data_IF_905558622147
#
_entry.id   IF_905558622147
#
_cell.length_a   1.000
_cell.length_b   1.000
_cell.length_c   1.000
_cell.angle_alpha   90.00
_cell.angle_beta   90.00
_cell.angle_gamma   90.00
#
_symmetry.space_group_name_H-M   'P 1'
#
loop_
_entity.id
_entity.type
_entity.pdbx_description
1 polymer ?
#
# COMPACT_ATOMS: atom_id res chain seq x y z
N UNK A 1 7.43 20.57 37.02
CA UNK A 1 7.97 19.37 36.59
C UNK A 1 6.63 19.02 35.60
N UNK A 2 6.54 18.63 34.65
CA UNK A 2 5.45 17.33 33.69
C UNK A 2 5.49 16.21 34.88
N UNK A 3 3.86 15.68 35.25
CA UNK A 3 3.67 14.79 35.65
C UNK A 3 4.06 13.52 34.74
N UNK A 4 4.26 13.71 33.50
CA UNK A 4 4.61 12.45 32.75
C UNK A 4 6.36 12.33 32.71
N UNK A 5 7.04 13.58 32.80
CA UNK A 5 8.51 13.65 33.00
C UNK A 5 8.70 12.91 34.64
N UNK A 6 8.06 12.85 35.41
CA UNK A 6 8.14 12.53 36.56
C UNK A 6 8.17 10.77 36.65
N UNK A 7 7.16 10.61 36.25
CA UNK A 7 6.47 8.87 35.90
C UNK A 7 7.52 8.38 35.08
N UNK A 8 8.20 8.85 33.72
CA UNK A 8 9.16 8.19 32.68
C UNK A 8 10.54 8.32 33.80
N UNK A 9 11.33 9.29 34.51
CA UNK A 9 12.05 8.70 35.23
C UNK A 9 11.92 8.26 36.33
N UNK A 10 10.66 7.54 37.01
CA UNK A 10 10.61 6.55 38.16
C UNK A 10 10.91 5.53 37.31
N UNK A 11 10.10 4.82 36.13
CA UNK A 11 10.20 3.88 34.89
C UNK A 11 10.98 3.85 34.49
N UNK A 12 12.35 4.67 33.73
CA UNK A 12 13.51 4.37 33.79
C UNK A 12 14.77 3.43 34.91
N UNK A 13 14.18 4.29 36.09
CA UNK A 13 14.90 3.68 37.03
C UNK A 13 14.48 2.76 37.78
N UNK A 14 13.37 2.10 37.14
CA UNK A 14 13.08 0.73 37.46
C UNK A 14 13.19 -0.40 36.31
N UNK A 15 13.15 -0.30 35.19
CA UNK A 15 12.62 -0.69 33.79
C UNK A 15 14.51 -0.31 32.91
N UNK A 16 14.90 0.41 32.98
CA UNK A 16 16.12 1.00 31.71
C UNK A 16 17.04 -0.37 32.38
N UNK A 17 16.85 -1.34 32.52
CA UNK A 17 17.58 -2.67 32.54
C UNK A 17 17.88 -3.77 31.50
N UNK A 18 18.62 -4.29 31.55
CA UNK A 18 18.79 -5.39 30.47
C UNK A 18 17.61 -6.52 30.69
N UNK A 19 17.80 -6.44 31.80
CA UNK A 19 16.63 -7.92 32.22
C UNK A 19 15.27 -7.42 32.33
N UNK A 20 14.93 -5.85 32.10
CA UNK A 20 13.57 -5.89 31.78
C UNK A 20 13.05 -5.51 30.78
N UNK A 21 14.31 -5.51 29.85
CA UNK A 21 13.84 -5.55 28.39
C UNK A 21 13.00 -6.14 27.70
N UNK A 22 12.99 -7.46 27.97
CA UNK A 22 11.51 -8.56 27.33
C UNK A 22 10.57 -7.80 27.50
N UNK A 23 10.05 -7.37 29.01
CA UNK A 23 9.06 -6.92 29.47
C UNK A 23 8.86 -5.43 28.19
N UNK A 24 9.62 -4.50 28.29
CA UNK A 24 9.58 -3.28 27.66
C UNK A 24 9.40 -3.85 26.11
N UNK A 25 9.79 -4.32 25.76
CA UNK A 25 9.82 -5.04 24.03
C UNK A 25 7.89 -5.21 23.75
N UNK A 26 7.71 -6.54 24.77
CA UNK A 26 6.34 -6.88 24.67
C UNK A 26 5.24 -5.50 25.07
N UNK A 27 5.09 -4.63 25.68
CA UNK A 27 4.46 -3.57 26.13
C UNK A 27 4.84 -2.57 24.63
N UNK A 28 5.82 -2.29 24.39
CA UNK A 28 6.16 -1.61 23.15
C UNK A 28 5.36 -2.35 22.11
N UNK A 29 5.41 -3.47 21.76
CA UNK A 29 4.85 -4.66 20.40
C UNK A 29 3.03 -4.13 21.20
N UNK A 30 2.46 -3.95 21.90
CA UNK A 30 1.24 -3.86 22.49
C UNK A 30 1.15 -2.47 22.29
N UNK A 31 1.51 -1.57 22.28
CA UNK A 31 1.40 -0.27 21.79
C UNK A 31 1.05 0.12 20.74
N UNK A 32 2.44 -0.14 19.61
CA UNK A 32 2.20 -0.24 18.37
C UNK A 32 1.08 -0.77 17.60
N UNK A 33 0.84 -2.08 18.12
CA UNK A 33 -0.93 -3.10 17.96
C UNK A 33 -1.60 -1.32 18.08
N UNK A 34 -2.02 -1.55 19.26
CA UNK A 34 -3.31 -0.03 19.60
C UNK A 34 -3.03 0.97 19.22
N UNK A 35 -1.84 1.69 18.30
CA UNK A 35 -1.79 2.27 17.51
C UNK A 35 -1.66 2.43 15.99
N UNK A 36 -2.19 0.85 16.16
CA UNK A 36 -2.68 0.46 14.45
C UNK A 36 -1.20 -0.07 13.36
N UNK A 37 -0.30 -0.75 14.41
CA UNK A 37 1.08 -1.06 13.82
C UNK A 37 0.76 -2.46 13.74
N UNK A 38 1.07 -2.98 13.20
CA UNK A 38 1.76 -4.70 13.03
C UNK A 38 0.34 -5.66 13.04
N UNK A 39 -1.01 -4.90 12.20
CA UNK A 39 -1.80 -5.23 12.29
C UNK A 39 -2.17 -6.08 10.88
N UNK A 40 -1.88 -6.12 9.74
CA UNK A 40 -1.73 -6.55 8.47
C UNK A 40 -2.19 -7.97 8.31
N UNK A 41 -1.67 -8.58 9.57
CA UNK A 41 -2.03 -10.44 8.91
C UNK A 41 -3.48 -10.39 9.38
N UNK A 42 -4.37 -9.97 9.94
CA UNK A 42 -5.53 -10.23 10.19
C UNK A 42 -6.40 -8.86 9.39
N UNK A 43 -6.91 -9.58 8.55
CA UNK A 43 -7.64 -8.61 7.33
C UNK A 43 -8.87 -7.59 8.41
N UNK A 44 -9.35 -8.26 9.16
CA UNK A 44 -10.21 -7.55 10.60
C UNK A 44 -9.50 -6.19 11.20
N UNK A 45 -8.27 -6.78 10.79
CA UNK A 45 -7.57 -5.23 11.73
C UNK A 45 -6.68 -4.86 10.93
N UNK A 46 -6.88 -4.65 9.94
CA UNK A 46 -5.75 -3.97 8.75
C UNK A 46 -6.67 -2.27 8.55
N UNK A 47 -8.11 -2.64 8.46
CA UNK A 47 -8.26 -1.26 8.13
C UNK A 47 -9.32 -1.10 6.87
N UNK A 48 -8.47 -2.19 6.06
CA UNK A 48 -8.84 -1.63 4.52
C UNK A 48 -10.56 -2.67 4.45
N UNK A 49 -10.70 -3.05 4.44
CA UNK A 49 -12.30 -3.54 4.29
C UNK A 49 -12.85 -2.33 4.91
N UNK A 50 -12.89 -2.34 5.99
CA UNK A 50 -13.42 -0.58 6.66
C UNK A 50 -13.34 0.56 6.11
N UNK A 51 -12.20 0.53 5.28
CA UNK A 51 -12.20 1.74 4.22
C UNK A 51 -12.76 1.64 3.02
N UNK A 52 -12.51 0.28 2.32
CA UNK A 52 -13.35 -0.24 1.32
C UNK A 52 -14.73 0.39 1.14
N UNK A 53 -15.72 -0.06 2.56
CA UNK A 53 -17.16 -0.08 2.66
C UNK A 53 -17.20 1.04 3.29
N UNK A 54 -16.90 2.28 4.41
CA UNK A 54 -17.78 3.38 4.80
C UNK A 54 -16.99 4.21 4.32
N UNK A 55 -15.83 4.20 3.34
CA UNK A 55 -15.38 5.48 3.25
C UNK A 55 -15.08 5.45 1.44
N UNK A 56 -14.67 4.48 0.80
CA UNK A 56 -14.85 4.11 -0.42
C UNK A 56 -15.59 4.49 -1.16
N UNK A 57 -16.61 3.15 -1.06
CA UNK A 57 -17.90 2.81 -1.70
C UNK A 57 -18.68 4.13 -1.50
N UNK A 58 -19.25 4.70 -0.29
CA UNK A 58 -19.88 6.08 -0.54
C UNK A 58 -19.54 6.81 -1.48
N UNK A 59 -18.08 6.85 -1.73
CA UNK A 59 -17.54 8.27 -2.56
C UNK A 59 -17.71 8.22 -3.94
N UNK A 60 -18.87 6.89 -4.26
CA UNK A 60 -19.33 6.38 -5.67
C UNK A 60 -18.01 6.42 -6.74
N UNK A 61 -16.55 5.68 -6.52
CA UNK A 61 -15.29 5.60 -7.32
C UNK A 61 -15.84 5.51 -8.85
N UNK A 62 -15.20 6.09 -9.71
CA UNK A 62 -15.53 5.73 -10.88
C UNK A 62 -14.49 4.26 -11.90
N UNK A 63 -13.52 4.87 -11.27
CA UNK A 63 -12.62 4.29 -11.34
C UNK A 63 -11.18 3.76 -10.23
N UNK A 64 -10.64 2.62 -10.04
CA UNK A 64 -9.85 2.34 -9.14
C UNK A 64 -8.63 1.53 -9.58
N UNK A 65 -7.69 2.02 -9.14
CA UNK A 65 -6.11 1.20 -9.69
C UNK A 65 -5.99 0.12 -8.17
N UNK A 66 -5.65 -0.68 -8.05
CA UNK A 66 -4.97 -1.88 -7.73
C UNK A 66 -3.65 -2.25 -8.33
N UNK A 67 -2.70 -1.74 -7.54
CA UNK A 67 -1.28 -2.24 -8.10
C UNK A 67 -0.64 -3.19 -7.27
N UNK A 68 -0.28 -4.07 -7.57
CA UNK A 68 0.45 -4.87 -6.66
C UNK A 68 -0.87 -6.09 -6.61
N UNK A 69 -2.08 -6.44 -7.29
CA UNK A 69 -2.63 -7.17 -7.47
C UNK A 69 -3.41 -8.89 -6.58
N UNK A 70 -1.97 -8.99 -6.71
CA UNK A 70 -1.43 -10.74 -6.24
C UNK A 70 -2.80 -11.51 -6.49
N UNK A 71 -3.43 -12.16 -5.77
CA UNK A 71 -4.46 -13.06 -6.19
C UNK A 71 -5.68 -12.27 -6.15
N UNK A 72 -5.98 -10.99 -6.01
CA UNK A 72 -7.21 -10.31 -6.27
C UNK A 72 -8.23 -10.34 -4.98
N UNK A 73 -7.74 -10.34 -4.03
CA UNK A 73 -8.30 -9.82 -2.41
C UNK A 73 -8.99 -8.86 -2.56
N UNK A 74 -7.40 -7.52 -3.02
CA UNK A 74 -8.44 -6.28 -2.41
C UNK A 74 -9.11 -5.69 -3.87
N UNK A 75 -8.19 -6.82 -5.09
CA UNK A 75 -9.27 -6.42 -6.29
C UNK A 75 -10.94 -6.66 -6.34
N UNK A 76 -11.50 -7.83 -5.89
CA UNK A 76 -12.46 -8.76 -5.76
C UNK A 76 -13.09 -7.84 -4.12
N UNK A 77 -12.57 -7.07 -3.07
CA UNK A 77 -13.17 -6.18 -2.43
C UNK A 77 -13.73 -5.00 -3.07
N UNK A 78 -13.15 -4.25 -3.75
CA UNK A 78 -13.43 -3.41 -4.62
C UNK A 78 -14.92 -3.42 -5.62
N UNK A 79 -14.80 -4.86 -6.05
CA UNK A 79 -15.83 -5.57 -7.08
C UNK A 79 -17.22 -5.47 -6.47
N UNK A 80 -17.28 -6.06 -4.86
CA UNK A 80 -18.15 -6.24 -4.34
C UNK A 80 -18.85 -5.29 -3.63
N UNK A 81 -17.77 -4.42 -2.88
CA UNK A 81 -18.47 -3.14 -2.93
C UNK A 81 -18.80 -1.83 -3.61
N UNK A 82 -17.96 -1.57 -4.08
CA UNK A 82 -18.07 -0.40 -5.14
C UNK A 82 -18.70 -0.64 -6.86
N UNK A 83 -19.33 -0.06 -7.50
CA UNK A 83 -19.94 -0.23 -8.85
C UNK A 83 -18.79 0.28 -9.65
N UNK A 84 -17.00 0.77 -9.69
CA UNK A 84 -16.12 0.96 -10.10
C UNK A 84 -15.98 -0.01 -10.95
N UNK A 85 -15.12 0.50 -12.38
CA UNK A 85 -14.37 -0.32 -13.01
C UNK A 85 -12.58 -0.38 -12.03
N UNK A 86 -12.54 -1.47 -12.05
CA UNK A 86 -10.93 -1.75 -11.52
C UNK A 86 -9.78 -2.53 -12.46
N UNK A 87 -8.49 -1.67 -12.74
CA UNK A 87 -7.54 -2.04 -12.98
C UNK A 87 -6.50 -2.91 -11.97
N UNK A 88 -6.44 -3.46 -12.36
CA UNK A 88 -5.39 -4.71 -11.56
C UNK A 88 -4.27 -4.77 -12.36
N UNK A 89 -2.83 -4.52 -11.70
CA UNK A 89 -1.59 -4.96 -12.06
C UNK A 89 -1.06 -5.82 -11.31
N UNK A 90 -0.22 -6.74 -12.02
CA UNK A 90 0.11 -8.47 -11.70
C UNK A 90 1.24 -9.01 -12.48
N UNK A 91 2.57 -8.53 -11.54
CA UNK A 91 3.39 -9.04 -12.68
C UNK A 91 3.58 -10.91 -13.06
N UNK A 92 3.20 -11.50 -11.64
CA UNK A 92 3.12 -12.98 -11.79
C UNK A 92 2.17 -13.66 -12.32
N UNK A 93 2.58 -14.56 -13.49
CA UNK A 93 1.31 -15.17 -14.36
C UNK A 93 0.40 -16.05 -13.33
N UNK A 94 0.62 -16.91 -12.81
CA UNK A 94 0.35 -17.17 -11.81
C UNK A 94 -0.86 -17.07 -10.58
N UNK A 95 -0.14 -15.61 -10.15
CA UNK A 95 -1.30 -14.72 -9.17
C UNK A 95 -1.78 -13.69 -10.28
N UNK A 96 -1.71 -13.55 -11.28
CA UNK A 96 -2.53 -12.76 -12.80
C UNK A 96 -3.77 -14.03 -12.85
N UNK A 97 -3.29 -15.08 -13.02
CA UNK A 97 -4.35 -16.32 -13.33
C UNK A 97 -5.68 -16.55 -12.32
N UNK A 98 -5.46 -16.10 -11.11
CA UNK A 98 -6.28 -15.96 -10.22
C UNK A 98 -7.17 -14.47 -10.15
N UNK A 99 -6.54 -13.82 -10.38
CA UNK A 99 -7.23 -12.63 -10.71
C UNK A 99 -8.38 -12.66 -11.84
N UNK A 100 -7.94 -13.65 -13.43
CA UNK A 100 -8.47 -14.07 -14.49
C UNK A 100 -9.68 -14.70 -13.91
N UNK A 101 -9.89 -15.76 -13.02
CA UNK A 101 -10.76 -16.20 -12.18
C UNK A 101 -11.38 -15.33 -11.13
N UNK A 102 -11.84 -14.74 -11.11
CA UNK A 102 -12.51 -13.57 -10.24
C UNK A 102 -12.92 -12.68 -11.31
N UNK A 103 -12.23 -12.87 -12.30
CA UNK A 103 -13.01 -11.76 -13.64
C UNK A 103 -14.19 -12.25 -14.19
N UNK A 104 -13.52 -13.62 -14.38
CA UNK A 104 -14.77 -14.65 -15.15
C UNK A 104 -15.68 -15.72 -14.12
N UNK A 105 -15.58 -14.76 -13.10
CA UNK A 105 -16.64 -15.62 -12.08
C UNK A 105 -18.30 -14.79 -12.26
N UNK A 106 -18.76 -13.53 -12.93
CA UNK A 106 -19.79 -12.99 -13.96
C UNK A 106 -19.22 -12.21 -14.48
N UNK A 107 -20.48 -12.32 -15.05
CA UNK A 107 -20.46 -11.21 -16.88
C UNK A 107 -20.46 -9.23 -16.33
N UNK A 108 -20.74 -9.65 -14.76
CA UNK A 108 -20.68 -7.57 -13.74
C UNK A 108 -19.16 -7.95 -13.85
N UNK A 109 -18.40 -8.92 -13.23
CA UNK A 109 -17.07 -8.39 -12.61
C UNK A 109 -15.81 -8.71 -14.11
N UNK A 110 -16.42 -9.42 -15.22
CA UNK A 110 -16.26 -9.31 -17.08
C UNK A 110 -15.90 -8.48 -17.35
N UNK A 111 -16.96 -7.36 -17.11
CA UNK A 111 -17.07 -5.75 -17.75
C UNK A 111 -16.18 -4.46 -16.85
N UNK A 112 -16.16 -5.30 -15.73
CA UNK A 112 -15.44 -4.12 -14.72
C UNK A 112 -14.16 -4.65 -14.07
N UNK A 113 -13.54 -5.74 -14.44
CA UNK A 113 -12.01 -6.11 -13.95
C UNK A 113 -11.28 -6.17 -15.11
N UNK A 114 -10.18 -5.34 -15.38
CA UNK A 114 -9.35 -4.74 -16.59
C UNK A 114 -7.92 -5.40 -15.61
N UNK A 115 -7.20 -6.58 -16.42
CA UNK A 115 -5.68 -7.38 -15.54
C UNK A 115 -4.85 -7.12 -16.41
N UNK A 116 -3.76 -6.17 -16.29
CA UNK A 116 -2.58 -5.70 -16.81
C UNK A 116 -1.11 -6.51 -15.95
N UNK A 117 -0.85 -7.56 -16.89
CA UNK A 117 0.19 -8.78 -16.07
C UNK A 117 1.62 -8.28 -16.42
N UNK A 118 1.82 -6.98 -15.90
CA UNK A 118 2.98 -6.06 -15.93
C UNK A 118 3.48 -5.69 -14.13
N UNK A 119 4.75 -5.35 -13.88
CA UNK A 119 4.80 -4.31 -12.52
C UNK A 119 4.65 -2.72 -13.12
N UNK A 120 4.81 -1.95 -11.77
CA UNK A 120 4.94 -0.89 -11.91
C UNK A 120 5.96 -0.76 -11.16
N UNK A 121 6.38 0.53 -11.95
CA UNK A 121 7.65 1.75 -11.07
C UNK A 121 8.04 2.69 -11.68
N UNK A 122 9.16 3.27 -11.54
CA UNK A 122 9.61 4.71 -11.75
C UNK A 122 10.14 4.96 -12.60
N UNK A 123 10.54 3.91 -13.91
CA UNK A 123 10.98 3.72 -15.03
C UNK A 123 10.43 2.74 -16.16
N UNK A 124 9.59 2.77 -17.26
CA UNK A 124 9.39 1.68 -18.23
C UNK A 124 10.37 0.81 -18.42
N UNK A 125 10.25 -0.49 -18.50
CA UNK A 125 11.41 -1.15 -18.90
C UNK A 125 11.46 -2.68 -18.67
N UNK A 126 12.11 -3.53 -18.34
CA UNK A 126 11.79 -4.92 -17.84
C UNK A 126 13.06 -4.92 -16.87
N UNK A 127 12.43 -5.49 -15.41
CA UNK A 127 13.30 -5.79 -14.35
C UNK A 127 12.92 -6.67 -13.80
N UNK A 128 14.13 -7.54 -13.08
CA UNK A 128 13.90 -8.75 -11.93
C UNK A 128 13.13 -8.73 -10.95
N UNK A 129 11.97 -9.37 -10.69
CA UNK A 129 10.82 -9.96 -10.35
C UNK A 129 11.44 -11.11 -8.93
N UNK A 130 11.42 -11.11 -7.49
CA UNK A 130 12.23 -11.91 -6.62
C UNK A 130 10.90 -12.24 -6.44
N UNK A 131 10.78 -13.52 -5.91
CA UNK A 131 8.92 -14.33 -5.15
C UNK A 131 9.64 -15.12 -5.08
N UNK A 132 9.19 -16.13 -3.83
CA UNK A 132 9.29 -17.37 -3.62
C UNK A 132 7.92 -18.55 -3.63
N UNK A 133 7.04 -18.32 -3.51
CA UNK A 133 6.18 -19.18 -4.16
C UNK A 133 5.05 -18.40 -5.46
N UNK A 134 4.68 -18.98 -6.59
CA UNK A 134 4.21 -18.26 -7.77
C UNK A 134 2.91 -17.47 -7.20
N UNK A 135 2.52 -17.50 -5.59
CA UNK A 135 1.04 -16.68 -5.62
C UNK A 135 1.38 -16.63 -4.21
N UNK A 136 2.90 -15.93 -3.51
CA UNK A 136 3.27 -15.43 -2.73
C UNK A 136 2.80 -13.86 -2.76
N UNK A 137 2.33 -13.47 -1.07
CA UNK A 137 2.16 -11.73 -1.06
C UNK A 137 3.57 -11.05 -1.54
N UNK A 138 4.60 -12.27 -0.87
CA UNK A 138 5.73 -11.10 -0.66
C UNK A 138 6.73 -10.83 -2.40
N UNK A 139 6.38 -11.03 -3.35
CA UNK A 139 6.82 -10.77 -4.51
C UNK A 139 7.38 -9.11 -4.60
N UNK A 140 8.40 -9.17 -5.16
CA UNK A 140 9.19 -7.50 -5.00
C UNK A 140 9.84 -7.49 -6.13
N UNK A 141 10.08 -6.39 -6.57
CA UNK A 141 11.54 -5.43 -7.44
C UNK A 141 12.49 -5.24 -7.01
N UNK A 142 12.44 -5.28 -5.34
CA UNK A 142 12.99 -4.56 -4.22
C UNK A 142 14.68 -4.94 -4.39
N UNK A 143 15.65 -4.86 -4.66
CA UNK A 143 16.91 -5.72 -4.23
C UNK A 143 17.17 -6.43 -3.21
N UNK A 144 17.11 -5.23 -2.25
CA UNK A 144 17.11 -5.14 -0.62
C UNK A 144 15.81 -5.73 -0.49
N UNK A 145 14.96 -6.10 -0.66
CA UNK A 145 14.11 -7.01 -0.16
C UNK A 145 14.55 -8.36 0.59
N UNK A 146 15.63 -8.79 -0.22
CA UNK A 146 16.43 -10.10 0.46
C UNK A 146 17.15 -9.93 1.53
N UNK A 147 17.31 -8.53 2.47
CA UNK A 147 18.03 -8.12 3.45
C UNK A 147 16.89 -8.17 4.67
N UNK A 148 15.92 -8.62 4.33
CA UNK A 148 14.54 -9.01 5.32
C UNK A 148 14.92 -10.25 5.31
N UNK A 149 15.35 -11.42 6.89
CA UNK A 149 14.57 -12.26 7.07
C UNK A 149 13.71 -13.22 6.17
N UNK A 150 12.80 -12.75 6.61
CA UNK A 150 11.15 -13.58 6.37
C UNK A 150 11.01 -13.80 4.50
N UNK A 151 11.19 -12.31 3.97
CA UNK A 151 11.34 -12.28 2.82
C UNK A 151 12.57 -12.94 1.53
N UNK A 152 13.79 -13.13 2.70
CA UNK A 152 15.27 -13.68 2.19
C UNK A 152 14.85 -15.24 2.16
N UNK A 153 14.20 -15.84 3.25
CA UNK A 153 13.83 -17.13 3.50
C UNK A 153 13.34 -17.53 2.11
N UNK A 154 12.11 -17.05 1.91
CA UNK A 154 10.95 -17.39 1.04
C UNK A 154 11.27 -17.08 -0.33
N UNK A 155 11.97 -16.14 -1.06
CA UNK A 155 12.38 -15.16 -2.20
C UNK A 155 13.35 -16.17 -2.72
N UNK A 156 13.37 -17.15 -3.32
CA UNK A 156 14.26 -18.53 -3.93
C UNK A 156 14.28 -18.35 -4.98
N UNK A 157 13.70 -17.97 -5.66
CA UNK A 157 13.16 -17.76 -7.84
C UNK A 157 13.38 -16.19 -8.26
N UNK A 158 13.45 -16.46 -9.22
CA UNK A 158 12.99 -14.80 -10.17
C UNK A 158 12.73 -15.05 -11.40
N UNK A 159 12.21 -13.93 -11.85
CA UNK A 159 12.04 -13.79 -13.71
C UNK A 159 11.94 -12.07 -13.69
N UNK A 160 12.15 -12.27 -15.25
CA UNK A 160 12.41 -10.61 -15.88
C UNK A 160 10.71 -10.23 -15.83
N UNK A 161 10.70 -9.44 -15.50
CA UNK A 161 8.77 -9.19 -16.08
C UNK A 161 9.00 -7.41 -16.67
N UNK A 162 7.80 -7.39 -18.03
CA UNK A 162 7.72 -5.64 -17.89
C UNK A 162 7.26 -4.69 -16.66
N UNK A 163 7.84 -3.99 -17.10
CA UNK A 163 7.51 -2.59 -16.03
C UNK A 163 6.80 -1.52 -16.77
N UNK A 164 6.17 -0.73 -16.43
CA UNK A 164 5.52 0.74 -17.02
C UNK A 164 5.23 1.16 -15.66
N UNK A 165 4.76 2.49 -16.25
CA UNK A 165 4.70 3.78 -15.60
C UNK A 165 3.22 4.11 -15.34
N UNK A 166 2.68 4.40 -14.20
CA UNK A 166 1.23 5.11 -14.40
C UNK A 166 1.45 6.30 -15.00
N UNK A 167 2.30 7.03 -15.67
CA UNK A 167 2.16 8.57 -16.14
C UNK A 167 2.32 7.55 -17.68
N UNK A 168 3.00 6.72 -18.04
CA UNK A 168 3.46 6.51 -19.27
C UNK A 168 1.36 5.57 -20.07
N UNK A 169 1.30 5.01 -18.85
CA UNK A 169 0.36 4.13 -19.04
C UNK A 169 -1.36 5.72 -19.91
N UNK A 170 -0.95 6.51 -19.25
CA UNK A 170 -1.65 7.58 -19.64
C UNK A 170 -1.39 8.27 -21.23
N UNK A 171 -0.50 7.84 -21.62
CA UNK A 171 0.06 8.17 -22.91
C UNK A 171 -0.17 7.06 -24.42
N UNK A 172 -1.28 5.84 -23.66
CA UNK A 172 -1.58 4.47 -24.23
C UNK A 172 -2.45 4.51 -24.41
N UNK A 173 -3.71 3.61 -25.47
CA UNK A 173 -4.63 2.95 -25.16
C UNK A 173 -5.94 3.93 -24.83
N UNK A 174 -6.75 2.69 -24.25
CA UNK A 174 -8.04 2.89 -23.75
C UNK A 174 -7.68 4.23 -22.21
N UNK A 175 -6.84 4.37 -21.70
CA UNK A 175 -6.70 5.20 -20.90
C UNK A 175 -5.90 6.68 -20.52
N UNK A 176 -6.11 6.97 -21.94
CA UNK A 176 -5.84 8.34 -22.15
C UNK A 176 -6.75 9.32 -21.79
N UNK A 177 -8.31 8.91 -21.95
CA UNK A 177 -9.49 8.93 -21.72
C UNK A 177 -9.58 9.49 -20.02
N UNK A 178 -8.69 8.93 -19.36
CA UNK A 178 -8.43 9.14 -17.95
C UNK A 178 -8.20 10.89 -17.66
N UNK A 179 -7.45 11.23 -18.67
CA UNK A 179 -7.01 12.79 -18.03
C UNK A 179 -8.65 13.55 -18.47
N UNK A 180 -9.05 12.99 -19.51
CA UNK A 180 -10.23 13.93 -19.75
C UNK A 180 -11.33 14.07 -19.51
N UNK A 181 -11.58 12.56 -18.40
CA UNK A 181 -12.82 12.43 -18.05
C UNK A 181 -12.57 12.72 -15.88
N UNK A 182 -11.17 12.85 -16.10
CA UNK A 182 -11.04 12.64 -14.38
C UNK A 182 -11.39 11.73 -13.85
N UNK A 183 -11.59 10.32 -14.33
CA UNK A 183 -12.26 8.98 -13.74
C UNK A 183 -11.66 8.77 -12.62
N UNK A 184 -10.37 8.52 -12.63
CA UNK A 184 -9.14 7.54 -11.68
C UNK A 184 -10.02 8.73 -10.05
N UNK A 185 -10.75 7.79 -9.31
CA UNK A 185 -11.23 8.17 -7.99
C UNK A 185 -10.06 7.53 -6.62
N UNK A 186 -9.17 6.30 -7.38
CA UNK A 186 -8.94 5.86 -6.15
C UNK A 186 -7.56 5.06 -7.07
N UNK A 187 -6.22 5.00 -6.31
CA UNK A 187 -5.07 3.85 -6.02
C UNK A 187 -4.63 3.64 -5.26
N UNK A 188 -4.84 2.40 -5.23
CA UNK A 188 -3.95 1.40 -4.07
C UNK A 188 -2.78 0.97 -4.41
N UNK A 189 -1.29 1.03 -3.67
CA UNK A 189 -0.49 0.63 -3.98
C UNK A 189 0.05 -0.49 -3.17
N UNK A 190 0.75 -1.43 -3.12
CA UNK A 190 0.76 -2.52 -2.78
C UNK A 190 1.98 -3.24 -3.25
N UNK A 191 3.07 -3.12 -3.16
CA UNK A 191 4.08 -3.61 -4.29
C UNK A 191 5.56 -4.22 -3.53
N UNK A 192 5.55 -4.44 -2.00
CA UNK A 192 6.06 -4.99 -1.09
C UNK A 192 7.85 -4.34 -1.36
N UNK A 193 7.61 -2.73 -1.16
CA UNK A 193 8.64 -2.36 -0.94
C UNK A 193 9.17 -1.40 -1.44
N UNK A 194 8.41 -1.15 -3.26
CA UNK A 194 8.49 -0.89 -4.00
C UNK A 194 7.60 0.40 -4.48
N UNK A 195 7.04 1.08 -3.64
CA UNK A 195 5.84 2.02 -3.31
C UNK A 195 6.33 3.04 -3.80
N UNK A 196 7.61 3.44 -3.48
CA UNK A 196 7.90 4.80 -3.79
C UNK A 196 8.73 4.80 -5.28
N UNK A 197 8.76 4.03 -5.90
CA UNK A 197 9.10 3.77 -6.97
C UNK A 197 7.85 4.42 -8.02
N UNK A 198 6.64 3.50 -7.21
CA UNK A 198 5.44 3.62 -8.15
C UNK A 198 5.02 5.04 -7.86
N UNK A 199 4.93 5.45 -6.67
CA UNK A 199 4.59 6.80 -6.73
C UNK A 199 5.18 8.12 -7.68
N UNK A 200 6.64 7.72 -7.33
CA UNK A 200 7.79 8.53 -8.81
C UNK A 200 7.32 8.52 -10.08
N UNK A 201 6.71 7.14 -10.14
CA UNK A 201 6.40 6.86 -11.91
C UNK A 201 4.85 7.16 -12.25
N UNK A 202 4.19 8.04 -10.67
CA UNK A 202 2.56 8.29 -11.14
C UNK A 202 2.28 9.85 -10.89
N UNK A 203 3.44 10.72 -10.75
CA UNK A 203 3.45 12.14 -10.20
C UNK A 203 2.34 13.31 -11.72
N UNK A 204 2.77 13.15 -12.20
CA UNK A 204 1.94 13.10 -13.63
C UNK A 204 0.87 13.15 -13.81
N UNK A 205 0.45 11.63 -13.53
CA UNK A 205 -0.79 11.13 -13.05
C UNK A 205 -2.21 11.61 -12.16
N UNK A 206 -1.28 11.64 -10.97
CA UNK A 206 -1.49 12.13 -9.91
C UNK A 206 -2.00 13.70 -9.52
N UNK A 207 -1.39 14.72 -10.73
CA UNK A 207 -1.85 15.93 -10.71
C UNK A 207 -2.39 15.94 -11.10
N UNK A 208 -2.55 15.37 -12.58
CA UNK A 208 -3.62 15.35 -13.74
C UNK A 208 -5.31 15.36 -13.55
N UNK A 209 -5.26 13.83 -12.59
CA UNK A 209 -6.41 12.78 -12.42
C UNK A 209 -6.61 13.58 -11.03
N UNK A 210 -5.74 13.72 -10.01
CA UNK A 210 -6.25 13.68 -8.91
C UNK A 210 -7.19 12.94 -8.47
N UNK A 211 -7.04 11.76 -8.23
CA UNK A 211 -7.37 10.76 -7.28
C UNK A 211 -7.76 11.47 -5.62
N UNK A 212 -9.18 10.93 -5.43
CA UNK A 212 -9.70 11.37 -4.57
C UNK A 212 -8.89 10.65 -3.31
N UNK A 213 -8.65 9.54 -3.42
CA UNK A 213 -7.84 8.50 -2.33
C UNK A 213 -6.77 7.95 -3.15
N UNK A 214 -5.20 8.06 -2.39
CA UNK A 214 -4.21 7.01 -2.98
C UNK A 214 -3.97 6.60 -1.44
N UNK A 215 -3.95 4.75 -1.24
CA UNK A 215 -3.27 3.99 -0.50
C UNK A 215 -1.95 3.45 -1.02
N UNK A 216 -1.38 3.25 0.59
CA UNK A 216 0.18 2.63 0.47
C UNK A 216 -0.24 1.73 1.49
N UNK A 217 1.03 0.46 1.48
CA UNK A 217 1.01 -0.34 2.49
C UNK A 217 2.67 0.33 2.73
N UNK A 218 2.77 0.49 4.26
CA UNK A 218 4.40 0.94 4.52
C UNK A 218 4.67 -0.60 5.80
N UNK A 219 5.77 -0.72 5.61
CA UNK A 219 5.68 -1.97 6.14
C UNK A 219 8.04 -1.90 6.70
N UNK A 220 8.45 -2.89 7.03
CA UNK A 220 9.81 -3.24 7.05
C UNK A 220 10.47 -2.97 5.36
N UNK A 221 9.65 -3.11 4.27
CA UNK A 221 10.33 -3.36 3.28
C UNK A 221 11.04 -1.73 2.76
N UNK A 222 10.51 -0.53 3.65
CA UNK A 222 11.10 0.67 3.16
C UNK A 222 12.28 0.79 3.82
N UNK A 223 12.77 0.19 4.92
CA UNK A 223 14.01 0.49 5.47
C UNK A 223 14.77 0.25 4.55
N UNK A 224 14.85 -1.05 4.09
CA UNK A 224 15.90 -1.79 2.80
C UNK A 224 15.73 -1.07 2.13
N UNK A 225 15.27 -0.43 1.69
CA UNK A 225 14.71 0.97 0.59
C UNK A 225 15.39 2.15 0.90
N UNK A 226 15.63 2.47 1.82
CA UNK A 226 16.17 3.59 2.70
C UNK A 226 15.00 4.87 2.55
N UNK A 227 13.82 4.16 2.12
CA UNK A 227 12.38 5.39 1.79
C UNK A 227 12.10 6.09 3.33
N UNK A 228 11.60 7.26 4.00
CA UNK A 228 10.80 7.26 4.88
C UNK A 228 9.35 7.73 4.43
N UNK A 229 8.26 8.14 5.76
CA UNK A 229 7.44 8.28 5.04
C UNK A 229 7.03 9.47 4.98
N UNK A 230 7.62 10.69 5.21
CA UNK A 230 8.01 11.80 5.02
C UNK A 230 8.40 11.60 3.56
N UNK A 231 9.16 11.00 2.90
CA UNK A 231 9.54 10.82 1.33
C UNK A 231 8.31 10.75 0.55
N UNK A 232 7.86 9.71 0.91
CA UNK A 232 6.48 9.33 0.25
C UNK A 232 5.43 10.74 -0.11
N UNK A 233 5.61 10.67 1.26
CA UNK A 233 4.19 12.09 1.89
C UNK A 233 4.71 13.45 0.33
N UNK A 234 5.87 13.19 0.44
CA UNK A 234 6.44 14.53 -0.45
C UNK A 234 6.12 14.42 -2.09
N UNK A 235 5.78 13.16 -2.51
CA UNK A 235 5.44 12.88 -3.42
C UNK A 235 4.31 13.25 -4.10
N UNK A 236 3.16 13.59 -3.07
CA UNK A 236 1.90 13.56 -2.76
C UNK A 236 1.62 15.02 -2.71
N UNK A 237 1.82 15.92 -3.26
CA UNK A 237 1.49 17.21 -3.04
C UNK A 237 0.08 17.99 -2.88
N UNK A 238 -1.12 18.12 -1.55
CA UNK A 238 -1.98 18.23 -1.53
C UNK A 238 -2.80 17.31 -1.09
N UNK A 239 -2.59 16.23 -0.72
CA UNK A 239 -2.97 14.94 0.15
C UNK A 239 -2.60 15.27 1.60
N UNK A 240 -3.31 14.88 2.66
CA UNK A 240 -3.24 14.73 4.12
C UNK A 240 -3.34 13.04 4.06
N UNK A 241 -2.53 12.76 4.76
CA UNK A 241 -2.12 11.30 4.96
C UNK A 241 -3.20 10.64 6.61
N UNK A 242 -3.46 9.49 6.38
CA UNK A 242 -4.17 9.16 7.32
C UNK A 242 -4.10 7.17 7.27
N UNK A 243 -3.47 7.43 8.74
CA UNK A 243 -3.79 5.39 9.01
C UNK A 243 -4.58 5.06 9.32
N UNK A 244 -5.10 3.80 8.64
CA UNK A 244 -6.05 3.37 8.80
C UNK A 244 -6.34 2.39 10.35
N UNK A 245 -7.42 1.96 10.60
CA UNK A 245 -7.46 1.51 11.84
C UNK A 245 -8.55 0.62 11.47
N UNK A 246 -8.85 -0.44 11.98
CA UNK A 246 -9.84 -1.24 12.47
C UNK A 246 -10.82 -0.85 12.31
N UNK A 247 -11.73 0.49 12.40
CA UNK A 247 -13.29 0.92 12.27
C UNK A 247 -13.05 2.46 12.24
N UNK A 248 -11.85 2.60 11.58
CA UNK A 248 -11.97 4.39 11.57
C UNK A 248 -10.16 4.76 10.62
N UNK A 249 -10.18 5.72 10.39
CA UNK A 249 -8.64 6.55 9.73
C UNK A 249 -8.18 7.56 10.58
N UNK A 250 -7.02 7.94 11.48
CA UNK A 250 -6.18 8.80 11.99
C UNK A 250 -5.63 9.90 11.12
N UNK A 251 -5.31 11.03 11.30
CA UNK A 251 -4.67 11.88 10.45
C UNK A 251 -3.30 11.56 11.06
N UNK A 252 -2.45 11.87 10.42
CA UNK A 252 -0.54 11.71 10.72
C UNK A 252 -0.23 12.60 10.45
N UNK A 253 0.87 13.02 11.22
CA UNK A 253 1.97 14.53 11.07
C UNK A 253 3.09 13.62 10.16
N UNK A 254 3.10 13.73 8.64
CA UNK A 254 4.60 13.03 8.87
C UNK A 254 5.92 13.44 8.95
N UNK A 255 5.77 14.72 9.77
CA UNK A 255 6.95 15.21 10.27
C UNK A 255 7.59 14.41 11.95
N UNK A 256 6.53 13.60 12.44
CA UNK A 256 6.95 12.87 13.92
C UNK A 256 7.66 11.79 13.47
N UNK A 257 8.58 11.35 14.54
CA UNK A 257 8.95 9.88 14.75
C UNK A 257 8.45 8.90 14.33
N UNK A 258 7.39 8.43 15.11
CA UNK A 258 5.80 7.25 14.65
C UNK A 258 5.51 7.27 13.71
N UNK A 259 5.22 8.49 12.87
CA UNK A 259 4.85 7.99 11.50
C UNK A 259 6.11 7.75 10.29
N UNK A 260 7.30 7.87 11.13
CA UNK A 260 8.56 7.02 10.23
C UNK A 260 9.29 5.72 10.47
N UNK A 261 7.61 5.39 11.33
CA UNK A 261 8.26 3.88 11.78
C UNK A 261 8.22 3.21 10.47
N UNK A 262 9.06 1.67 10.71
CA UNK A 262 8.83 1.15 9.55
C UNK A 262 8.19 -0.48 10.06
N UNK A 263 7.16 -0.21 10.69
CA UNK A 263 6.52 -1.23 11.46
C UNK A 263 5.09 -1.07 10.21
N UNK A 264 4.43 -2.30 10.06
CA UNK A 264 3.60 -2.46 8.98
C UNK A 264 2.12 -1.77 9.36
N UNK A 265 1.82 -0.54 8.07
CA UNK A 265 0.04 0.02 8.57
C UNK A 265 0.15 0.53 7.18
N UNK A 266 -1.25 0.80 6.98
CA UNK A 266 -2.12 1.26 5.78
C UNK A 266 -1.65 2.78 5.50
N UNK A 267 -1.76 2.97 4.78
CA UNK A 267 -2.27 5.08 4.94
C UNK A 267 -3.02 5.35 3.57
N UNK A 268 -3.65 5.94 3.91
CA UNK A 268 -4.45 6.62 2.41
C UNK A 268 -3.90 8.06 2.85
N UNK A 269 -3.90 8.13 2.12
CA UNK A 269 -3.30 10.06 0.99
C UNK A 269 -5.09 10.59 0.60
N UNK A 270 -5.62 11.83 0.91
CA UNK A 270 -7.01 11.98 0.77
C UNK A 270 -6.48 13.79 0.23
N UNK A 271 -7.32 13.59 -1.39
CA UNK A 271 -7.24 14.97 -1.42
C UNK A 271 -7.69 16.21 -0.92
N UNK A 272 -7.36 17.09 -0.31
CA UNK A 272 -8.06 17.88 0.48
C UNK A 272 -8.43 18.83 -0.48
N UNK A 273 -7.87 19.07 -1.62
CA UNK A 273 -8.28 20.41 -2.47
C UNK A 273 -10.06 20.32 -3.11
N UNK A 274 -10.78 19.77 -2.62
CA UNK A 274 -12.33 19.36 -2.57
C UNK A 274 -12.87 19.95 -1.06
N UNK A 275 -11.90 20.53 -0.15
CA UNK A 275 -12.67 20.65 1.51
C UNK A 275 -13.09 21.78 1.10
#
# INVERSE_FOLDING_TARGET
>A
MDVKDLVGRGYAKLFAHERTQPVNHALYHLALRGMGYNNGWQPELSGEEWFVREVLAPARPRTCFDVGANVGVYSELLLRHTDAEVVAFEPLPEAAARLRAIKAASPDHDRRLTILNTAVGSVAGTEELRYGDPTTEHASLSENATRIDYVAAGNTRSMQVDVITLDGLLETGPYDRLLETRALDFVKIDVEGYEYEVLTGAQRMIAACRPKFVQIEWNLHQLTSNTSFLSACGLLPGYTPYQLLPHGMRRVDPMTPDANTFCYANFVFVDDRES
#
